data_IF_892696985317
#
_entry.id   IF_892696985317
#
_cell.length_a   1.000
_cell.length_b   1.000
_cell.length_c   1.000
_cell.angle_alpha   90.00
_cell.angle_beta   90.00
_cell.angle_gamma   90.00
#
_symmetry.space_group_name_H-M   'P 1'
#
loop_
_entity.id
_entity.type
_entity.pdbx_description
1 polymer ?
#
# COMPACT_ATOMS: atom_id res chain seq x y z
N UNK A 1 78.93 -40.70 31.77
CA UNK A 1 80.14 -40.45 30.83
C UNK A 1 79.67 -40.72 29.47
N UNK A 2 79.44 -40.21 28.69
CA UNK A 2 80.46 -38.64 28.34
C UNK A 2 79.22 -38.09 27.14
N UNK A 3 79.64 -36.44 27.57
CA UNK A 3 79.21 -35.44 26.67
C UNK A 3 79.51 -35.27 25.34
N UNK A 4 78.43 -34.85 24.76
CA UNK A 4 78.71 -33.79 23.44
C UNK A 4 77.77 -33.49 22.08
N UNK A 5 77.17 -32.74 21.06
CA UNK A 5 76.89 -31.30 21.93
C UNK A 5 76.44 -30.49 20.27
N UNK A 6 75.68 -29.83 20.48
CA UNK A 6 75.12 -28.99 19.63
C UNK A 6 75.27 -29.05 17.89
N UNK A 7 74.29 -29.34 16.88
CA UNK A 7 74.20 -28.04 16.58
C UNK A 7 73.23 -27.37 15.33
N UNK A 8 72.38 -25.90 15.64
CA UNK A 8 71.46 -25.24 15.12
C UNK A 8 71.59 -25.61 13.64
N UNK A 9 69.88 -25.30 12.99
CA UNK A 9 69.64 -24.35 12.01
C UNK A 9 68.11 -24.86 11.52
N UNK A 10 66.72 -24.11 11.81
CA UNK A 10 65.64 -24.47 11.04
C UNK A 10 64.53 -23.46 11.09
N UNK A 11 65.04 -22.08 11.15
CA UNK A 11 64.20 -21.30 10.94
C UNK A 11 63.28 -21.19 9.26
N UNK A 12 62.11 -22.11 9.70
CA UNK A 12 61.39 -22.31 8.41
C UNK A 12 60.43 -21.37 8.69
N UNK A 13 60.55 -19.80 7.69
CA UNK A 13 59.64 -19.07 7.78
C UNK A 13 58.97 -19.63 6.24
N UNK A 14 57.55 -19.81 6.85
CA UNK A 14 56.46 -20.39 6.14
C UNK A 14 55.63 -19.04 5.93
N UNK A 15 56.00 -17.98 5.51
CA UNK A 15 54.75 -17.21 4.71
C UNK A 15 53.62 -18.06 3.87
N UNK A 16 52.85 -17.53 4.41
CA UNK A 16 51.01 -17.85 3.61
C UNK A 16 50.10 -16.47 3.78
N UNK A 17 49.90 -16.08 2.67
CA UNK A 17 49.55 -14.66 2.19
C UNK A 17 48.18 -15.18 3.02
N UNK A 18 47.40 -14.83 4.19
CA UNK A 18 46.11 -14.92 4.58
C UNK A 18 45.30 -13.59 4.19
N UNK A 19 44.93 -13.72 3.07
CA UNK A 19 44.45 -12.27 2.00
C UNK A 19 43.68 -12.91 0.96
N UNK A 20 43.07 -13.76 1.01
CA UNK A 20 41.78 -13.30 -0.45
C UNK A 20 40.73 -13.61 -0.25
N UNK A 21 39.93 -14.05 1.54
CA UNK A 21 38.66 -14.56 1.37
C UNK A 21 37.78 -13.14 1.92
N UNK A 22 37.93 -12.22 2.19
CA UNK A 22 36.95 -10.66 2.53
C UNK A 22 36.96 -10.16 1.35
N UNK A 23 37.44 -10.37 0.31
CA UNK A 23 36.92 -9.33 -0.94
C UNK A 23 36.21 -10.68 -2.11
N UNK A 24 36.04 -11.83 -1.70
CA UNK A 24 34.74 -12.62 -2.25
C UNK A 24 33.22 -12.10 -1.65
N UNK A 25 33.61 -11.89 -0.05
CA UNK A 25 31.98 -11.68 0.87
C UNK A 25 31.88 -10.23 0.41
N UNK A 26 32.47 -8.96 -0.47
CA UNK A 26 32.39 -7.76 -0.66
C UNK A 26 31.39 -7.66 -2.02
N UNK A 27 31.69 -9.09 -3.11
CA UNK A 27 31.59 -8.91 -4.60
C UNK A 27 30.00 -9.43 -4.81
N UNK A 28 29.45 -10.12 -3.71
CA UNK A 28 28.56 -10.53 -3.48
C UNK A 28 26.95 -9.79 -3.16
N UNK A 29 27.55 -8.33 -2.69
CA UNK A 29 26.27 -7.42 -2.35
C UNK A 29 26.19 -6.29 -3.48
N UNK A 30 26.54 -6.30 -4.53
CA UNK A 30 26.10 -5.22 -5.82
C UNK A 30 24.93 -5.29 -6.38
N UNK A 31 24.13 -6.24 -6.98
CA UNK A 31 23.00 -6.65 -7.00
C UNK A 31 21.94 -6.80 -6.50
N UNK A 32 21.57 -5.45 -5.80
CA UNK A 32 20.00 -4.72 -5.44
C UNK A 32 19.74 -3.93 -6.91
N UNK A 33 19.65 -4.82 -7.56
CA UNK A 33 18.51 -3.95 -9.16
C UNK A 33 17.33 -3.19 -8.07
N UNK A 34 17.41 -2.28 -8.55
CA UNK A 34 16.36 -1.01 -7.91
C UNK A 34 15.30 -1.05 -9.34
N UNK A 35 14.40 -2.72 -8.63
CA UNK A 35 13.06 -3.14 -9.25
C UNK A 35 12.15 -2.01 -9.30
N UNK A 36 12.10 -1.28 -10.78
CA UNK A 36 10.78 -0.28 -10.77
C UNK A 36 9.80 -0.74 -10.90
N UNK A 37 9.30 -0.57 -9.48
CA UNK A 37 7.75 -1.06 -9.69
C UNK A 37 7.03 -0.07 -10.83
N UNK A 38 6.20 -1.19 -10.88
CA UNK A 38 5.11 -0.98 -12.54
C UNK A 38 4.59 -0.26 -11.71
N UNK A 39 3.85 0.81 -13.15
CA UNK A 39 3.19 1.95 -12.34
C UNK A 39 1.99 1.26 -11.48
N UNK A 40 1.92 1.52 -10.00
CA UNK A 40 0.25 0.93 -9.38
C UNK A 40 -0.87 1.41 -10.41
N UNK A 41 -1.74 0.57 -10.08
CA UNK A 41 -3.15 0.81 -10.28
C UNK A 41 -3.59 2.17 -9.33
N UNK A 42 -4.54 3.28 -10.15
CA UNK A 42 -5.08 4.35 -9.79
C UNK A 42 -6.48 3.96 -9.75
N UNK A 43 -7.18 5.15 -9.23
CA UNK A 43 -8.97 4.94 -9.01
C UNK A 43 -8.64 5.45 -11.10
N UNK A 44 -8.13 5.87 -11.31
CA UNK A 44 -8.44 6.58 -13.01
C UNK A 44 -8.56 5.02 -14.27
N UNK A 45 -7.80 4.16 -12.92
CA UNK A 45 -7.90 2.91 -14.06
C UNK A 45 -9.18 2.15 -13.58
N UNK A 46 -10.12 2.57 -13.21
CA UNK A 46 -11.60 1.82 -13.13
C UNK A 46 -10.81 0.97 -11.75
N UNK A 47 -11.06 0.65 -10.71
CA UNK A 47 -11.18 0.33 -9.80
C UNK A 47 -12.30 -1.00 -9.28
N UNK A 48 -13.36 -0.65 -9.42
CA UNK A 48 -14.23 -1.15 -9.02
C UNK A 48 -15.05 -2.32 -10.50
N UNK A 49 -15.67 -3.17 -10.44
CA UNK A 49 -16.63 -3.70 -11.33
C UNK A 49 -18.05 -3.45 -11.64
N UNK A 50 -18.96 -3.54 -12.83
CA UNK A 50 -19.95 -3.52 -13.54
C UNK A 50 -21.54 -4.17 -12.36
N UNK A 51 -20.87 -5.19 -11.98
CA UNK A 51 -21.52 -6.04 -10.77
C UNK A 51 -21.37 -5.17 -9.27
N UNK A 52 -20.01 -4.71 -8.54
CA UNK A 52 -20.07 -4.06 -7.61
C UNK A 52 -20.84 -2.68 -7.90
N UNK A 53 -21.23 -1.85 -9.02
CA UNK A 53 -21.89 -0.63 -9.53
C UNK A 53 -22.87 -0.90 -8.84
N UNK A 54 -23.78 -1.84 -9.54
CA UNK A 54 -25.12 -2.21 -9.68
C UNK A 54 -25.75 -2.51 -8.09
N UNK A 55 -24.37 -3.50 -7.25
CA UNK A 55 -25.21 -3.53 -5.82
C UNK A 55 -24.97 -2.09 -5.08
N UNK A 56 -24.03 -1.26 -5.40
CA UNK A 56 -23.81 0.38 -4.83
C UNK A 56 -24.94 0.73 -4.75
N UNK A 57 -25.65 0.93 -6.10
CA UNK A 57 -26.85 1.46 -6.91
C UNK A 57 -28.10 0.77 -5.61
N UNK A 58 -28.58 -0.34 -5.10
CA UNK A 58 -29.31 -0.30 -4.22
C UNK A 58 -29.04 0.25 -2.89
N UNK A 59 -27.95 0.10 -2.60
CA UNK A 59 -27.85 1.24 -1.13
C UNK A 59 -27.30 2.35 -1.26
N UNK A 60 -27.19 3.36 -2.61
CA UNK A 60 -27.54 4.57 -2.98
C UNK A 60 -28.81 4.83 -2.56
N UNK A 61 -29.99 4.35 -3.43
CA UNK A 61 -31.09 4.35 -3.83
C UNK A 61 -31.64 4.22 -1.93
N UNK A 62 -31.41 3.56 -1.49
CA UNK A 62 -32.25 3.51 -0.11
C UNK A 62 -31.71 4.62 0.82
N UNK A 63 -30.17 4.86 0.83
CA UNK A 63 -29.77 5.53 1.92
C UNK A 63 -29.49 7.29 1.73
N UNK A 64 -28.66 7.60 0.23
CA UNK A 64 -28.20 8.61 -0.13
C UNK A 64 -29.00 9.69 -1.48
N UNK A 65 -30.01 9.04 -2.10
CA UNK A 65 -30.52 9.96 -3.11
C UNK A 65 -31.52 10.52 -2.58
N UNK A 66 -31.95 10.68 -1.41
CA UNK A 66 -33.05 11.73 -1.12
C UNK A 66 -32.42 13.12 -1.12
N UNK A 67 -30.97 13.17 -0.87
CA UNK A 67 -30.07 14.35 -0.61
C UNK A 67 -29.33 14.67 -1.89
N UNK A 68 -28.54 13.53 -2.57
CA UNK A 68 -27.76 13.68 -3.87
C UNK A 68 -28.00 13.35 -4.60
N UNK A 69 -29.36 13.11 -5.02
CA UNK A 69 -30.28 12.89 -6.37
C UNK A 69 -30.56 11.46 -6.32
N UNK A 70 -31.00 11.53 -7.82
CA UNK A 70 -31.20 9.97 -8.41
C UNK A 70 -30.18 9.70 -9.48
N UNK A 71 -29.54 10.88 -9.88
CA UNK A 71 -28.58 11.04 -10.65
C UNK A 71 -27.58 11.59 -10.09
N UNK A 72 -27.31 11.39 -9.05
CA UNK A 72 -26.12 12.08 -8.20
C UNK A 72 -25.85 13.72 -8.88
N UNK A 73 -27.14 14.04 -8.86
CA UNK A 73 -26.88 15.69 -9.71
C UNK A 73 -26.83 16.86 -8.28
N UNK A 74 -26.95 15.97 -7.27
CA UNK A 74 -27.05 16.92 -5.98
C UNK A 74 -28.24 17.47 -5.52
N UNK A 75 -29.43 17.61 -4.42
CA UNK A 75 -30.44 18.80 -4.45
C UNK A 75 -30.60 19.21 -3.34
N UNK A 76 -30.33 18.61 -2.27
CA UNK A 76 -30.14 19.58 -0.78
C UNK A 76 -28.78 19.15 0.26
N UNK A 77 -28.18 18.39 -1.01
CA UNK A 77 -26.52 18.03 -0.67
C UNK A 77 -25.48 17.95 -1.78
N UNK A 78 -24.12 17.83 -2.09
CA UNK A 78 -23.24 18.21 -3.36
C UNK A 78 -23.43 17.45 -4.00
N UNK A 79 -23.28 17.25 -5.59
CA UNK A 79 -23.23 16.52 -6.46
C UNK A 79 -21.85 15.27 -5.87
N UNK A 80 -22.50 13.80 -6.23
CA UNK A 80 -21.28 13.08 -6.98
C UNK A 80 -20.78 12.97 -7.64
N UNK A 81 -20.87 13.51 -8.65
CA UNK A 81 -20.75 13.40 -10.20
C UNK A 81 -19.96 14.98 -10.68
N UNK A 82 -19.11 14.91 -12.07
CA UNK A 82 -18.64 15.71 -12.36
C UNK A 82 -17.52 16.60 -12.04
N UNK A 83 -17.15 17.37 -12.24
CA UNK A 83 -15.94 18.41 -12.10
C UNK A 83 -15.78 19.14 -10.54
N UNK A 84 -16.91 19.25 -10.23
CA UNK A 84 -17.10 19.73 -8.23
C UNK A 84 -16.41 18.36 -7.54
N UNK A 85 -16.89 17.29 -7.76
CA UNK A 85 -16.71 16.35 -7.44
C UNK A 85 -15.23 15.47 -7.38
N UNK A 86 -14.31 15.66 -8.48
CA UNK A 86 -13.51 15.53 -8.86
C UNK A 86 -12.35 16.46 -8.46
N UNK A 87 -12.49 17.74 -8.73
CA UNK A 87 -12.11 19.04 -7.60
C UNK A 87 -11.45 18.51 -6.23
N UNK A 88 -12.79 17.99 -5.14
CA UNK A 88 -13.05 17.86 -3.95
C UNK A 88 -11.71 16.58 -3.80
N UNK A 89 -11.82 15.59 -4.35
CA UNK A 89 -11.06 14.53 -4.15
C UNK A 89 -9.93 13.65 -5.13
N UNK A 90 -9.73 14.49 -6.23
CA UNK A 90 -8.78 14.36 -6.88
C UNK A 90 -7.45 14.17 -6.55
N UNK A 91 -6.78 14.25 -5.46
CA UNK A 91 -5.75 14.24 -4.47
C UNK A 91 -5.66 13.05 -3.63
N UNK A 92 -6.64 12.79 -2.99
CA UNK A 92 -6.89 11.72 -2.12
C UNK A 92 -6.82 10.50 -2.67
N UNK A 93 -6.56 9.67 -1.65
CA UNK A 93 -6.77 7.89 -1.38
C UNK A 93 -8.25 7.43 -1.63
N UNK A 94 -8.97 6.01 -1.85
CA UNK A 94 -9.92 5.59 -2.25
C UNK A 94 -10.37 5.77 -0.44
N UNK A 95 -9.51 5.39 0.48
CA UNK A 95 -9.78 5.36 1.47
C UNK A 95 -10.37 6.32 2.33
N UNK A 96 -9.65 7.24 2.19
CA UNK A 96 -10.18 8.53 2.64
C UNK A 96 -12.00 8.81 2.01
N UNK A 97 -11.86 8.71 0.88
CA UNK A 97 -12.78 9.08 0.72
C UNK A 97 -14.09 8.09 0.91
N UNK A 98 -14.16 6.49 0.90
CA UNK A 98 -14.61 5.31 1.91
C UNK A 98 -14.89 5.54 3.60
N UNK A 99 -13.90 5.88 4.02
CA UNK A 99 -14.19 6.45 5.27
C UNK A 99 -14.72 7.68 5.92
N UNK A 100 -14.70 8.72 5.25
CA UNK A 100 -15.62 9.77 5.18
C UNK A 100 -17.13 9.95 4.70
N UNK A 101 -17.20 8.29 3.64
CA UNK A 101 -19.02 8.25 3.64
C UNK A 101 -19.21 7.55 5.09
N UNK A 102 -18.39 6.09 5.41
CA UNK A 102 -18.83 5.76 6.49
C UNK A 102 -19.23 6.38 7.67
N UNK A 103 -18.23 7.27 7.86
CA UNK A 103 -18.48 8.04 9.04
C UNK A 103 -19.68 8.89 9.11
N UNK A 104 -19.96 10.15 7.94
CA UNK A 104 -20.96 11.24 7.91
C UNK A 104 -21.62 11.00 6.95
N UNK A 105 -22.18 9.89 6.61
CA UNK A 105 -22.98 9.44 6.21
C UNK A 105 -23.76 8.15 6.14
N UNK A 106 -25.25 8.24 5.90
CA UNK A 106 -26.34 9.34 6.03
C UNK A 106 -26.02 10.78 7.19
N UNK A 107 -25.53 11.92 6.41
CA UNK A 107 -26.21 13.29 7.40
C UNK A 107 -27.43 13.00 8.01
N UNK A 108 -27.11 13.44 9.76
CA UNK A 108 -29.04 14.05 10.48
C UNK A 108 -29.09 12.33 11.01
N UNK A 109 -27.89 11.50 10.93
CA UNK A 109 -28.46 10.11 12.09
C UNK A 109 -28.77 10.54 13.57
N UNK A 110 -30.24 10.73 13.88
CA UNK A 110 -30.74 10.41 15.28
C UNK A 110 -29.46 9.80 15.85
N UNK A 111 -29.15 9.56 17.29
CA UNK A 111 -28.19 8.65 18.55
C UNK A 111 -28.82 7.65 18.06
N UNK A 112 -29.52 7.15 17.98
CA UNK A 112 -30.21 5.34 18.22
C UNK A 112 -30.15 4.81 16.61
N UNK A 113 -29.67 6.03 15.17
CA UNK A 113 -29.63 5.48 13.98
C UNK A 113 -28.49 4.74 13.78
N UNK A 114 -28.60 3.20 13.50
CA UNK A 114 -27.60 2.16 12.89
C UNK A 114 -26.98 2.74 12.10
N UNK A 115 -25.54 2.78 11.99
CA UNK A 115 -24.72 3.22 10.59
C UNK A 115 -25.22 1.96 9.74
N UNK A 116 -25.10 2.43 8.13
CA UNK A 116 -24.97 1.48 6.98
C UNK A 116 -23.73 -0.13 7.48
N UNK A 117 -24.88 -1.38 7.28
CA UNK A 117 -23.33 -2.23 7.57
C UNK A 117 -22.54 -2.58 7.00
N UNK A 118 -21.62 -2.86 7.58
CA UNK A 118 -19.90 -3.01 6.91
C UNK A 118 -20.59 -4.18 5.85
N UNK A 119 -21.00 -5.03 6.08
CA UNK A 119 -21.59 -5.69 4.28
C UNK A 119 -21.85 -5.08 3.33
N UNK A 120 -22.14 -3.71 3.45
CA UNK A 120 -22.86 -3.19 2.37
C UNK A 120 -21.68 -2.23 1.61
N UNK A 121 -20.72 -2.03 1.87
CA UNK A 121 -19.53 -1.74 1.83
C UNK A 121 -18.30 -2.41 1.10
N UNK A 122 -18.27 -3.58 1.49
CA UNK A 122 -16.89 -4.44 1.19
C UNK A 122 -16.98 -5.77 0.19
N UNK A 123 -17.99 -5.42 -0.50
CA UNK A 123 -18.07 -6.97 -1.50
C UNK A 123 -17.23 -6.56 -2.87
#
# INVERSE_FOLDING_TARGET
MLHANWTNAGLAMLKKPAVPWIIFLVLWVSAVQAQSQAPGKTVLDGVYSDAQATRGQATYTAHCRTCHGDALEGISAPELTGNRFIEHWREDMLDTIYNYIRQNMPQGRGPDAKPIPDSDYLD
#
